data_IF_158143574293
#
_entry.id   IF_158143574293
#
_cell.length_a   1.000
_cell.length_b   1.000
_cell.length_c   1.000
_cell.angle_alpha   90.00
_cell.angle_beta   90.00
_cell.angle_gamma   90.00
#
_symmetry.space_group_name_H-M   'P 1'
#
loop_
_entity.id
_entity.type
_entity.pdbx_description
1 polymer ?
#
# COMPACT_ATOMS: atom_id res chain seq x y z
N UNK A 1 -14.01 -6.81 3.17
CA UNK A 1 -15.67 -7.02 3.59
C UNK A 1 -15.95 -6.68 5.04
N UNK A 2 -15.98 -5.89 5.94
CA UNK A 2 -15.42 -5.43 7.25
C UNK A 2 -17.25 -6.04 7.60
N UNK A 3 -16.90 -6.81 8.47
CA UNK A 3 -17.66 -7.60 9.60
C UNK A 3 -18.67 -7.20 9.96
N UNK A 4 -20.01 -6.57 9.07
CA UNK A 4 -21.15 -5.88 8.82
C UNK A 4 -22.08 -6.81 9.61
N UNK A 5 -21.45 -8.18 9.52
CA UNK A 5 -22.84 -9.06 10.08
C UNK A 5 -22.47 -8.88 11.74
N UNK A 6 -21.22 -8.94 12.37
CA UNK A 6 -21.22 -8.38 14.29
C UNK A 6 -21.81 -7.49 13.85
N UNK A 7 -21.61 -6.01 12.98
CA UNK A 7 -22.28 -4.89 13.74
C UNK A 7 -23.99 -4.89 13.24
N UNK A 8 -24.17 -5.46 13.01
CA UNK A 8 -25.65 -5.90 12.79
C UNK A 8 -26.04 -6.67 13.98
N UNK A 9 -25.47 -7.84 14.11
CA UNK A 9 -25.22 -8.67 15.63
C UNK A 9 -25.73 -7.98 17.05
N UNK A 10 -24.78 -6.73 17.46
CA UNK A 10 -24.25 -6.10 18.36
C UNK A 10 -25.78 -5.36 18.38
N UNK A 11 -26.23 -4.65 17.28
CA UNK A 11 -27.36 -4.10 17.40
C UNK A 11 -29.05 -4.41 17.83
N UNK A 12 -29.19 -6.06 17.16
CA UNK A 12 -30.44 -6.71 17.40
C UNK A 12 -30.51 -8.14 18.53
N UNK A 13 -29.31 -8.68 19.00
CA UNK A 13 -28.70 -9.59 20.13
C UNK A 13 -28.31 -8.63 21.17
N UNK A 14 -28.45 -9.84 22.31
CA UNK A 14 -27.93 -9.28 23.65
C UNK A 14 -26.13 -9.42 23.58
N UNK A 15 -25.45 -8.90 24.51
CA UNK A 15 -24.32 -8.74 24.32
C UNK A 15 -23.44 -10.09 25.18
N UNK A 16 -22.53 -10.71 23.84
CA UNK A 16 -22.32 -11.92 24.31
C UNK A 16 -20.94 -12.00 25.52
N UNK A 17 -21.47 -12.94 26.51
CA UNK A 17 -20.30 -12.99 27.75
C UNK A 17 -18.80 -13.35 26.99
N UNK A 18 -18.76 -14.07 26.16
CA UNK A 18 -17.70 -14.94 25.78
C UNK A 18 -17.98 -15.22 24.33
N UNK A 19 -16.52 -15.09 23.65
CA UNK A 19 -16.31 -15.74 22.42
C UNK A 19 -15.06 -16.26 22.23
N UNK A 20 -15.10 -16.94 20.54
CA UNK A 20 -13.96 -17.32 20.19
C UNK A 20 -13.70 -17.45 18.57
N UNK A 21 -12.20 -16.28 17.82
CA UNK A 21 -12.72 -16.50 16.14
C UNK A 21 -11.52 -17.76 16.20
N UNK A 22 -11.81 -18.52 15.18
CA UNK A 22 -10.91 -19.19 14.67
C UNK A 22 -9.73 -18.90 13.38
N UNK A 23 -9.64 -17.33 13.29
CA UNK A 23 -9.01 -17.05 12.12
C UNK A 23 -7.72 -16.05 12.51
N UNK A 24 -6.74 -17.24 13.08
CA UNK A 24 -5.55 -16.71 13.67
C UNK A 24 -4.92 -17.95 13.64
N UNK A 25 -3.80 -17.79 14.34
CA UNK A 25 -2.31 -18.81 14.43
C UNK A 25 -2.68 -19.29 16.20
N UNK A 26 -2.14 -20.69 16.11
CA UNK A 26 -2.27 -21.53 17.39
C UNK A 26 -1.08 -20.72 18.76
N UNK A 27 -1.33 -21.24 19.70
CA UNK A 27 -2.07 -21.51 20.32
C UNK A 27 -3.43 -20.58 21.25
N UNK A 28 -3.13 -19.16 21.06
CA UNK A 28 -4.08 -18.39 21.33
C UNK A 28 -3.38 -16.91 21.14
N UNK A 29 -3.75 -15.98 20.55
CA UNK A 29 -3.81 -14.72 20.27
C UNK A 29 -4.10 -13.87 20.91
N UNK A 30 -3.17 -12.76 22.09
CA UNK A 30 -3.50 -11.72 23.01
C UNK A 30 -3.86 -10.67 22.51
N UNK A 31 -2.63 -10.52 21.34
CA UNK A 31 -2.70 -9.21 20.77
C UNK A 31 -3.24 -8.93 19.14
N UNK A 32 -3.54 -7.88 18.58
CA UNK A 32 -4.11 -7.71 16.95
C UNK A 32 -3.23 -6.32 16.97
N UNK A 33 -2.65 -6.47 15.53
CA UNK A 33 -2.02 -5.06 14.87
C UNK A 33 -3.10 -4.13 14.69
N UNK A 34 -3.53 -2.92 14.85
CA UNK A 34 -3.80 -2.14 14.35
C UNK A 34 -4.13 -2.00 12.95
N UNK A 35 -5.24 -1.71 12.41
CA UNK A 35 -5.31 -1.56 11.40
C UNK A 35 -5.80 0.05 10.96
N UNK A 36 -4.39 0.38 9.64
CA UNK A 36 -5.18 2.32 8.95
C UNK A 36 -4.69 1.57 7.68
N UNK A 37 -6.10 2.38 7.28
CA UNK A 37 -6.48 2.42 5.41
C UNK A 37 -6.38 4.07 5.14
N UNK A 38 -5.60 4.21 4.28
CA UNK A 38 -5.18 5.57 3.29
C UNK A 38 -5.47 5.52 2.07
N UNK A 39 -5.59 6.09 1.44
CA UNK A 39 -5.32 6.65 -0.46
C UNK A 39 -4.46 7.64 -0.47
N UNK A 40 -3.80 7.26 -1.43
CA UNK A 40 -2.89 8.15 -2.01
C UNK A 40 -3.56 8.96 -3.70
N UNK A 41 -3.90 10.31 -4.19
CA UNK A 41 -4.07 10.84 -5.27
C UNK A 41 -2.79 11.67 -5.96
N UNK A 42 -3.06 11.31 -7.12
CA UNK A 42 -2.06 12.97 -7.89
C UNK A 42 -2.57 13.77 -8.37
N UNK A 43 -1.93 14.86 -8.06
CA UNK A 43 -2.30 16.19 -8.34
C UNK A 43 -2.38 16.49 -9.75
N UNK A 44 -1.54 16.16 -10.29
CA UNK A 44 -0.84 16.05 -11.86
C UNK A 44 -0.18 15.00 -12.24
N UNK A 45 -0.31 14.85 -13.49
CA UNK A 45 0.26 13.47 -14.20
C UNK A 45 0.74 13.66 -15.64
N UNK A 46 1.24 13.14 -16.31
CA UNK A 46 1.88 12.59 -17.52
C UNK A 46 1.10 11.48 -18.02
N UNK A 47 1.31 10.40 -17.16
CA UNK A 47 0.53 8.68 -16.87
C UNK A 47 -0.59 8.27 -17.19
N UNK A 48 -0.95 8.53 -18.86
CA UNK A 48 -2.12 7.69 -19.40
C UNK A 48 -3.15 7.11 -18.63
N UNK A 49 -2.65 5.52 -18.62
CA UNK A 49 -3.40 5.31 -17.24
C UNK A 49 -2.34 4.50 -16.62
N UNK A 50 -2.83 3.64 -15.69
CA UNK A 50 -2.12 3.13 -14.41
C UNK A 50 -3.35 2.28 -13.71
N UNK A 51 -3.01 0.80 -14.12
CA UNK A 51 -3.93 0.15 -12.99
C UNK A 51 -3.47 -1.15 -13.04
N UNK A 52 -3.43 -1.80 -11.45
CA UNK A 52 -2.81 -2.91 -10.84
C UNK A 52 -3.59 -3.22 -9.81
N UNK A 53 -3.52 -4.49 -9.17
CA UNK A 53 -3.71 -4.95 -7.76
C UNK A 53 -5.47 -5.58 -7.79
N UNK A 54 -5.08 -6.17 -7.21
CA UNK A 54 -7.29 -7.07 -7.21
C UNK A 54 -7.55 -6.72 -5.34
N UNK A 55 -7.37 -6.60 -4.46
CA UNK A 55 -7.69 -6.03 -3.12
C UNK A 55 -6.52 -4.92 -2.77
N UNK A 56 -6.74 -5.01 -1.51
CA UNK A 56 -6.37 -3.51 -0.77
C UNK A 56 -5.79 -4.26 0.34
N UNK A 57 -5.59 -5.29 0.84
CA UNK A 57 -5.07 -5.92 2.16
C UNK A 57 -4.02 -7.27 1.35
N UNK A 58 -3.08 -6.75 0.11
CA UNK A 58 -2.08 -7.86 -0.33
C UNK A 58 -1.13 -6.40 -1.16
N UNK A 59 -0.06 -6.82 -1.28
CA UNK A 59 0.69 -6.07 -2.37
C UNK A 59 0.35 -6.31 -3.88
N UNK A 60 0.15 -5.31 -4.30
CA UNK A 60 0.11 -5.16 -6.04
C UNK A 60 0.86 -5.84 -6.91
N UNK A 61 0.59 -7.50 -6.94
CA UNK A 61 1.35 -8.32 -7.85
C UNK A 61 1.53 -8.15 -9.22
N UNK A 62 -0.06 -7.29 -10.09
CA UNK A 62 0.44 -6.79 -11.20
C UNK A 62 0.26 -5.38 -11.62
N UNK A 63 0.82 -4.74 -12.52
CA UNK A 63 0.10 -3.54 -12.99
C UNK A 63 0.95 -3.73 -14.46
N UNK A 64 -0.61 -2.23 -14.95
CA UNK A 64 -0.42 -2.14 -16.49
C UNK A 64 -0.25 -0.78 -16.46
N UNK A 65 0.82 0.01 -16.86
CA UNK A 65 0.81 1.45 -17.23
C UNK A 65 0.77 2.08 -18.61
N UNK A 66 0.49 2.66 -18.60
CA UNK A 66 0.57 3.76 -20.15
C UNK A 66 1.04 4.90 -19.78
N UNK A 67 2.46 5.46 -20.67
CA UNK A 67 2.77 6.54 -20.85
C UNK A 67 3.20 7.23 -22.15
N UNK A 68 2.98 8.73 -22.19
CA UNK A 68 3.59 8.81 -23.62
C UNK A 68 4.77 8.36 -24.19
N UNK A 69 5.37 8.06 -25.37
CA UNK A 69 6.56 7.83 -25.52
C UNK A 69 7.45 8.86 -25.91
N UNK A 70 8.80 8.45 -25.48
CA UNK A 70 9.86 9.50 -25.66
C UNK A 70 11.05 9.03 -26.42
N UNK A 71 11.79 9.61 -27.13
CA UNK A 71 12.83 9.26 -27.87
C UNK A 71 13.92 8.60 -26.79
N UNK A 72 14.21 6.95 -26.88
CA UNK A 72 14.89 6.42 -25.98
C UNK A 72 14.68 6.32 -24.77
N UNK A 73 13.31 6.50 -24.80
CA UNK A 73 12.77 6.27 -22.94
C UNK A 73 12.41 4.82 -22.72
N UNK A 74 11.66 4.06 -24.01
CA UNK A 74 11.76 2.67 -24.16
C UNK A 74 12.81 1.63 -23.85
N UNK A 75 13.93 2.06 -24.23
CA UNK A 75 15.30 1.05 -23.95
C UNK A 75 15.53 1.55 -22.38
N UNK A 76 15.74 2.74 -22.12
CA UNK A 76 15.97 3.26 -20.71
C UNK A 76 14.75 2.04 -19.55
N UNK A 77 13.73 2.06 -19.41
CA UNK A 77 12.82 1.21 -19.18
C UNK A 77 13.02 -0.25 -19.17
N UNK A 78 13.29 -0.54 -20.23
CA UNK A 78 13.81 -2.48 -20.67
C UNK A 78 15.11 -2.64 -19.67
N UNK A 79 16.04 -1.26 -19.85
CA UNK A 79 17.30 -1.49 -19.12
C UNK A 79 16.77 -1.63 -17.11
N UNK A 80 16.21 -0.85 -16.86
CA UNK A 80 15.73 -0.16 -15.72
C UNK A 80 15.22 -1.43 -15.20
N UNK A 81 13.93 -2.04 -15.65
CA UNK A 81 13.23 -3.24 -15.52
C UNK A 81 13.93 -4.41 -15.05
N UNK A 82 14.51 -4.96 -16.14
CA UNK A 82 15.78 -5.80 -16.41
C UNK A 82 16.39 -6.28 -14.73
N UNK A 83 17.09 -4.71 -14.12
CA UNK A 83 17.52 -5.02 -12.83
C UNK A 83 16.69 -4.97 -11.89
N UNK A 84 15.08 -5.56 -12.09
CA UNK A 84 14.62 -5.61 -10.96
C UNK A 84 14.22 -6.96 -10.31
N UNK A 85 13.41 -7.08 -9.24
CA UNK A 85 12.85 -8.59 -8.39
C UNK A 85 11.35 -8.76 -9.02
N UNK A 86 11.47 -8.10 -10.12
CA UNK A 86 9.95 -8.77 -10.77
C UNK A 86 9.95 -10.21 -11.31
N UNK A 87 8.97 -10.59 -11.59
CA UNK A 87 8.83 -12.30 -12.23
C UNK A 87 8.68 -12.25 -13.87
N UNK A 88 8.06 -10.98 -14.31
CA UNK A 88 7.82 -10.82 -15.66
C UNK A 88 7.72 -9.50 -15.83
N UNK A 89 7.93 -8.50 -16.61
CA UNK A 89 7.39 -7.75 -17.32
C UNK A 89 7.81 -7.70 -18.59
N UNK A 90 6.96 -6.24 -19.58
CA UNK A 90 6.76 -6.70 -20.84
C UNK A 90 6.77 -4.67 -21.30
N UNK A 91 7.77 -4.23 -22.14
CA UNK A 91 7.49 -2.53 -22.67
C UNK A 91 7.30 -3.24 -24.27
N UNK A 92 6.20 -2.38 -24.74
CA UNK A 92 5.73 -1.81 -25.82
C UNK A 92 6.24 -0.51 -26.10
N UNK A 93 6.07 -0.63 -27.44
CA UNK A 93 5.64 1.00 -28.02
C UNK A 93 5.06 1.39 -29.17
N UNK A 94 3.93 1.77 -29.16
CA UNK A 94 2.77 2.07 -30.55
C UNK A 94 2.03 2.80 -30.26
N UNK A 95 2.48 3.71 -31.57
CA UNK A 95 1.30 4.80 -31.98
C UNK A 95 1.82 6.33 -30.72
N UNK A 96 3.00 6.21 -30.53
CA UNK A 96 3.60 7.65 -29.65
C UNK A 96 3.35 7.05 -27.80
N UNK A 97 3.01 6.04 -27.90
CA UNK A 97 2.34 5.30 -26.57
C UNK A 97 3.04 4.52 -25.78
N UNK A 98 4.11 4.41 -24.57
CA UNK A 98 4.81 3.19 -24.26
C UNK A 98 4.01 2.85 -23.36
N UNK A 99 3.23 1.24 -23.06
CA UNK A 99 2.78 0.48 -22.13
C UNK A 99 4.03 -0.65 -21.95
N UNK A 100 3.73 -0.28 -20.47
CA UNK A 100 4.79 -1.43 -19.44
C UNK A 100 3.37 -1.97 -18.53
N UNK A 101 3.79 -3.72 -18.26
CA UNK A 101 3.46 -4.61 -17.97
C UNK A 101 4.62 -5.09 -17.06
N UNK A 102 4.05 -5.12 -15.56
CA UNK A 102 4.79 -5.20 -14.69
C UNK A 102 4.13 -6.59 -13.77
N UNK A 103 4.94 -7.67 -13.50
CA UNK A 103 4.39 -8.58 -12.70
C UNK A 103 5.21 -8.81 -11.62
N UNK A 104 5.04 -8.63 -10.60
CA UNK A 104 5.42 -8.72 -8.85
C UNK A 104 5.42 -10.71 -8.40
N UNK A 105 5.73 -10.01 -6.91
CA UNK A 105 5.01 -11.80 -6.14
C UNK A 105 3.73 -10.27 -5.47
N UNK A 106 2.99 -11.75 -4.96
CA UNK A 106 1.62 -11.33 -4.10
C UNK A 106 2.19 -11.50 -3.00
N UNK A 107 1.98 -10.72 -1.73
CA UNK A 107 1.80 -10.87 -0.35
C UNK A 107 0.92 -10.31 0.68
N UNK A 108 0.28 -10.85 1.99
CA UNK A 108 -0.55 -9.71 2.48
C UNK A 108 -0.03 -8.52 3.32
N UNK A 109 -1.09 -8.07 3.55
CA UNK A 109 -0.40 -6.39 3.62
C UNK A 109 0.11 -6.73 5.63
N UNK A 110 0.00 -7.70 6.14
CA UNK A 110 0.96 -7.54 7.22
C UNK A 110 2.65 -8.22 6.99
N UNK A 111 2.62 -9.16 5.86
CA UNK A 111 4.13 -9.70 5.47
C UNK A 111 4.69 -8.89 4.50
N UNK A 112 4.07 -7.93 3.72
CA UNK A 112 4.81 -7.35 2.77
C UNK A 112 5.81 -7.61 2.00
N UNK A 113 6.37 -7.16 3.07
CA UNK A 113 8.18 -7.65 2.34
C UNK A 113 8.26 -9.28 2.06
N UNK A 114 7.57 -10.19 2.12
CA UNK A 114 7.42 -11.26 1.46
C UNK A 114 7.27 -11.26 -0.29
N UNK A 115 6.43 -9.95 -0.40
CA UNK A 115 5.93 -9.61 -2.04
C UNK A 115 7.33 -8.94 -2.76
N UNK A 116 6.70 -8.61 -4.11
CA UNK A 116 6.99 -7.52 -5.18
C UNK A 116 6.28 -6.78 -5.31
N UNK A 117 6.41 -5.57 -5.33
CA UNK A 117 5.01 -4.57 -5.49
C UNK A 117 5.50 -4.11 -6.98
N UNK A 118 4.32 -4.36 -7.91
CA UNK A 118 4.40 -4.40 -9.72
C UNK A 118 4.35 -2.82 -9.47
N UNK A 119 3.45 -2.07 -8.69
CA UNK A 119 3.08 -0.57 -9.29
C UNK A 119 4.20 -0.16 -8.90
N UNK A 120 5.07 -0.48 -7.38
CA UNK A 120 6.08 0.54 -7.32
C UNK A 120 6.99 0.20 -7.84
N UNK A 121 7.64 -0.56 -7.99
CA UNK A 121 8.93 -1.40 -8.90
C UNK A 121 8.72 -0.55 -10.17
N UNK A 122 7.73 -0.40 -10.43
CA UNK A 122 6.91 0.60 -12.02
C UNK A 122 7.58 2.27 -11.78
N UNK A 123 6.74 2.72 -10.86
CA UNK A 123 7.42 3.95 -10.12
C UNK A 123 8.48 3.90 -10.15
N UNK A 124 9.94 3.50 -9.56
CA UNK A 124 10.87 3.56 -9.45
C UNK A 124 12.03 3.58 -10.71
N UNK A 125 10.92 2.41 -11.39
CA UNK A 125 11.73 2.54 -12.87
C UNK A 125 11.25 3.72 -13.86
N UNK A 126 10.22 4.58 -13.72
CA UNK A 126 10.00 5.35 -14.13
C UNK A 126 10.90 7.02 -14.13
N UNK A 127 11.10 6.85 -12.58
CA UNK A 127 12.02 8.11 -12.50
C UNK A 127 13.46 7.97 -12.52
N UNK A 128 14.01 6.60 -12.62
CA UNK A 128 15.55 5.93 -12.97
C UNK A 128 15.37 6.23 -14.75
N UNK A 129 14.81 5.60 -15.67
CA UNK A 129 14.41 6.21 -16.82
C UNK A 129 14.48 7.55 -17.12
N UNK A 130 14.40 8.37 -16.49
CA UNK A 130 14.30 10.04 -16.63
C UNK A 130 12.71 10.09 -16.83
N UNK A 131 11.92 9.81 -16.58
CA UNK A 131 10.21 9.72 -16.85
C UNK A 131 10.13 11.07 -15.67
N UNK A 132 9.87 12.29 -16.19
CA UNK A 132 9.36 13.25 -15.23
C UNK A 132 8.02 13.29 -15.06
N UNK A 133 7.70 13.16 -13.93
CA UNK A 133 6.17 13.43 -13.47
C UNK A 133 5.97 13.63 -11.95
N UNK A 134 5.30 14.37 -11.89
CA UNK A 134 4.65 15.05 -10.24
C UNK A 134 4.56 13.88 -9.42
N UNK A 135 3.43 13.14 -10.03
CA UNK A 135 2.98 12.02 -9.25
C UNK A 135 3.68 10.90 -8.78
N UNK A 136 4.94 10.33 -10.32
CA UNK A 136 6.09 9.53 -9.71
C UNK A 136 7.27 10.07 -9.02
N UNK A 137 7.40 11.53 -9.08
CA UNK A 137 7.82 12.01 -7.63
C UNK A 137 7.00 11.86 -6.31
N UNK A 138 5.87 12.10 -6.00
CA UNK A 138 5.58 12.23 -4.98
C UNK A 138 5.34 10.58 -4.75
N UNK A 139 5.04 9.51 -5.16
CA UNK A 139 4.92 8.07 -4.92
C UNK A 139 6.24 7.87 -4.29
N UNK A 140 7.23 7.73 -5.25
CA UNK A 140 8.92 7.61 -4.49
C UNK A 140 9.02 8.39 -3.47
N UNK A 141 9.18 9.62 -3.35
CA UNK A 141 8.73 10.34 -1.90
C UNK A 141 8.31 9.55 -0.84
N UNK A 142 7.38 9.41 -0.90
CA UNK A 142 6.20 8.97 0.11
C UNK A 142 5.25 7.60 0.41
N UNK A 143 5.47 6.68 -0.43
CA UNK A 143 5.05 5.82 -0.52
C UNK A 143 6.19 4.87 -0.59
N UNK A 144 7.21 4.84 -2.41
CA UNK A 144 8.06 3.96 -2.23
C UNK A 144 8.12 2.52 -2.15
N UNK A 145 8.98 1.37 -1.83
CA UNK A 145 8.98 0.22 -2.10
C UNK A 145 9.12 -0.46 -0.85
N UNK A 146 9.51 0.45 0.47
CA UNK A 146 10.18 0.26 1.71
C UNK A 146 9.07 -0.84 2.74
N UNK A 147 8.25 -0.68 2.13
CA UNK A 147 7.02 -1.47 3.20
C UNK A 147 6.88 -0.91 4.28
N UNK A 148 7.38 -0.09 5.10
CA UNK A 148 7.74 0.61 6.59
C UNK A 148 7.27 1.45 7.44
N UNK A 149 6.52 2.72 6.03
CA UNK A 149 5.64 4.07 6.30
C UNK A 149 7.36 4.83 5.97
N UNK A 150 8.24 4.58 6.32
CA UNK A 150 9.31 5.65 6.26
C UNK A 150 8.99 7.23 5.37
N UNK A 151 8.71 7.06 4.21
CA UNK A 151 8.28 8.35 3.45
C UNK A 151 7.35 9.29 3.78
N UNK A 152 6.71 8.81 5.05
CA UNK A 152 5.53 9.24 5.35
C UNK A 152 5.44 9.77 7.32
N UNK A 153 6.82 9.12 7.69
CA UNK A 153 7.00 9.14 8.88
C UNK A 153 6.66 8.14 10.43
N UNK A 154 6.06 7.01 9.06
CA UNK A 154 5.19 6.08 10.14
C UNK A 154 6.06 4.96 10.48
N UNK A 155 7.77 5.10 10.00
CA UNK A 155 8.79 3.79 10.35
C UNK A 155 8.68 3.84 11.78
N UNK A 156 7.86 2.90 12.75
CA UNK A 156 7.46 2.23 14.42
C UNK A 156 7.76 0.95 14.40
N UNK A 157 8.11 0.54 15.25
CA UNK A 157 8.43 -0.82 16.03
C UNK A 157 7.91 -0.97 17.70
N UNK A 158 7.49 -2.23 17.99
CA UNK A 158 7.51 -2.49 19.02
C UNK A 158 7.63 -3.82 19.62
N UNK A 159 7.83 -4.14 20.89
CA UNK A 159 8.18 -5.91 21.64
C UNK A 159 7.42 -6.70 20.28
N UNK A 160 6.22 -6.88 19.44
CA UNK A 160 5.56 -7.28 19.25
C UNK A 160 5.94 -7.26 17.07
N UNK A 161 6.43 -6.25 17.45
CA UNK A 161 7.34 -6.17 15.77
C UNK A 161 7.03 -4.74 14.98
N UNK A 162 6.59 -4.68 13.71
CA UNK A 162 7.28 -3.34 13.00
C UNK A 162 5.68 -3.07 12.47
N UNK A 163 6.11 -1.81 12.09
CA UNK A 163 4.64 -1.55 11.08
C UNK A 163 4.94 -1.90 10.03
N UNK A 164 3.67 -2.10 9.10
CA UNK A 164 3.77 -2.77 7.87
C UNK A 164 3.10 -1.60 6.73
N UNK A 165 3.79 -1.29 6.10
CA UNK A 165 2.81 -0.33 4.78
C UNK A 165 2.67 -1.05 3.41
N UNK A 166 1.89 -1.42 2.75
CA UNK A 166 1.68 -1.89 1.93
C UNK A 166 0.46 -1.57 0.68
N UNK A 167 0.95 -1.12 -0.37
CA UNK A 167 0.57 -0.83 -2.02
C UNK A 167 -0.45 -2.05 -2.44
N UNK A 168 -2.02 -1.58 -2.51
CA UNK A 168 -2.36 -2.81 -2.79
C UNK A 168 -2.92 -2.85 -4.34
N UNK A 169 -4.21 -1.30 -4.65
CA UNK A 169 -4.95 -1.28 -5.85
C UNK A 169 -4.17 -0.25 -6.16
N UNK A 170 -4.12 -0.07 -7.41
CA UNK A 170 -3.57 1.50 -8.41
C UNK A 170 -4.66 1.37 -9.18
N UNK A 171 -4.93 2.40 -9.52
CA UNK A 171 -5.90 2.83 -10.69
C UNK A 171 -6.26 4.10 -11.24
N UNK A 172 -5.98 4.63 -12.19
CA UNK A 172 -6.38 5.76 -13.26
C UNK A 172 -7.82 5.93 -13.00
N UNK A 173 -8.48 6.78 -12.84
CA UNK A 173 -9.63 7.10 -12.94
C UNK A 173 -10.27 8.27 -13.60
N UNK A 174 -10.79 9.26 -14.39
CA UNK A 174 -10.53 10.51 -14.50
C UNK A 174 -9.69 11.18 -14.59
N UNK A 175 -8.25 10.84 -15.39
CA UNK A 175 -7.28 11.46 -15.20
C UNK A 175 -6.38 10.98 -13.82
N UNK A 176 -6.78 10.97 -12.84
CA UNK A 176 -6.19 10.75 -11.65
C UNK A 176 -5.78 9.89 -11.32
N UNK A 177 -4.72 9.30 -11.08
CA UNK A 177 -4.04 8.10 -10.24
C UNK A 177 -4.60 7.97 -9.00
N UNK A 178 -4.87 6.80 -8.18
CA UNK A 178 -5.38 6.59 -7.25
C UNK A 178 -4.24 5.34 -6.63
N UNK A 179 -3.51 5.22 -5.28
CA UNK A 179 -3.11 3.99 -4.67
C UNK A 179 -3.92 3.86 -3.10
N UNK A 180 -4.31 2.62 -3.46
CA UNK A 180 -4.84 2.03 -1.82
C UNK A 180 -3.08 2.12 -1.26
N UNK A 181 -3.29 2.09 0.48
CA UNK A 181 -2.22 1.56 1.11
C UNK A 181 -3.56 1.31 2.79
N UNK A 182 -2.94 -0.23 2.84
CA UNK A 182 -3.37 -0.79 4.21
C UNK A 182 -1.87 -0.73 4.77
N UNK A 183 -2.34 -0.07 6.54
CA UNK A 183 -0.88 -0.40 7.52
C UNK A 183 -1.84 -0.94 8.67
N UNK A 184 -0.80 -2.03 9.10
CA UNK A 184 -0.69 -2.75 10.31
C UNK A 184 -0.05 -2.11 11.23
N UNK A 185 -0.69 -1.54 12.35
CA UNK A 185 -0.06 -0.66 13.28
C UNK A 185 0.29 -1.53 14.49
N UNK A 186 1.63 -1.76 15.14
CA UNK A 186 1.97 -1.74 16.55
C UNK A 186 1.47 -2.36 17.53
N UNK A 187 1.12 -3.11 18.21
CA UNK A 187 -0.17 -3.05 19.35
C UNK A 187 0.58 -2.00 20.79
N UNK A 188 1.45 -1.15 20.75
CA UNK A 188 1.76 -0.07 21.94
C UNK A 188 1.21 0.97 21.37
N UNK A 189 0.97 1.34 19.96
CA UNK A 189 0.58 3.04 19.48
C UNK A 189 -0.46 3.02 19.42
N UNK A 190 -1.28 4.15 19.60
CA UNK A 190 -3.02 4.24 19.28
C UNK A 190 -3.09 5.20 17.83
N UNK A 191 -4.45 5.36 17.68
CA UNK A 191 -4.36 6.45 16.72
C UNK A 191 -3.97 7.72 16.93
N UNK A 192 -3.72 8.35 17.84
CA UNK A 192 -3.47 9.81 18.05
C UNK A 192 -1.78 9.74 17.66
N UNK A 193 -1.05 8.58 18.29
CA UNK A 193 0.38 8.65 18.01
C UNK A 193 0.71 8.86 16.52
N UNK A 194 -0.06 7.70 15.80
CA UNK A 194 -0.21 7.59 14.33
C UNK A 194 -0.69 8.99 13.40
N UNK A 195 -1.55 9.23 14.19
CA UNK A 195 -1.90 11.00 13.41
C UNK A 195 -1.09 11.73 13.66
N UNK A 196 -0.02 11.78 14.57
CA UNK A 196 0.81 12.97 14.99
C UNK A 196 1.81 13.16 14.31
N UNK A 197 3.03 11.28 13.93
CA UNK A 197 3.78 11.05 13.21
C UNK A 197 3.83 11.61 11.37
N UNK A 198 2.61 11.44 11.37
CA UNK A 198 2.13 11.36 9.67
C UNK A 198 1.82 13.08 9.54
N UNK A 199 1.17 13.84 10.62
CA UNK A 199 1.37 15.44 10.33
C UNK A 199 2.04 16.25 9.72
N UNK A 200 1.54 16.55 8.35
CA UNK A 200 2.01 17.30 7.44
C UNK A 200 2.95 16.74 6.43
N UNK A 201 2.90 15.51 6.20
CA UNK A 201 3.69 14.86 5.57
C UNK A 201 2.82 13.75 4.67
N UNK A 202 1.61 14.50 4.38
CA UNK A 202 0.45 13.19 3.66
C UNK A 202 0.17 14.15 2.77
N UNK A 203 1.02 15.60 2.33
CA UNK A 203 0.49 16.22 1.19
C UNK A 203 1.32 16.93 0.72
N UNK A 204 1.85 17.33 -0.65
CA UNK A 204 2.83 18.35 -1.25
C UNK A 204 2.27 18.97 -2.33
N UNK A 205 3.30 19.32 -3.50
CA UNK A 205 3.02 20.06 -4.38
C UNK A 205 2.22 18.95 -5.10
N UNK A 206 2.42 17.67 -5.30
CA UNK A 206 2.64 16.78 -6.53
C UNK A 206 1.61 15.94 -6.14
N UNK A 207 0.84 15.59 -4.75
CA UNK A 207 -0.09 14.55 -4.86
C UNK A 207 -0.95 14.41 -2.96
N UNK A 208 -1.40 14.22 -2.50
CA UNK A 208 -2.02 14.05 -1.25
C UNK A 208 -2.56 12.60 -0.96
N UNK A 209 -2.36 12.38 0.69
CA UNK A 209 -3.03 11.04 1.09
C UNK A 209 -3.75 11.69 1.94
N UNK A 210 -5.00 11.31 1.74
CA UNK A 210 -5.72 10.71 2.80
C UNK A 210 -6.34 9.78 3.97
N UNK A 211 -6.27 9.95 4.83
CA UNK A 211 -6.98 8.63 5.97
C UNK A 211 -8.45 8.54 5.61
N UNK A 212 -8.91 6.92 5.55
CA UNK A 212 -9.98 6.83 5.39
C UNK A 212 -10.17 6.11 6.38
N UNK A 213 -9.77 5.46 7.40
CA UNK A 213 -10.40 5.01 8.67
C UNK A 213 -8.78 4.55 9.68
N UNK A 214 -9.08 4.65 10.69
CA UNK A 214 -8.19 3.89 11.89
C UNK A 214 -8.87 3.44 12.67
N UNK A 215 -8.09 1.78 12.93
CA UNK A 215 -8.93 0.81 13.95
C UNK A 215 -7.30 0.87 15.07
N UNK A 216 -7.91 1.21 16.00
CA UNK A 216 -6.66 0.58 17.24
C UNK A 216 -6.82 -0.84 17.50
N UNK A 217 -5.13 -0.66 17.69
CA UNK A 217 -4.62 -2.04 17.99
C UNK A 217 -5.71 -2.93 19.16
N UNK A 218 -5.92 -4.15 18.89
CA UNK A 218 -6.26 -5.14 20.79
C UNK A 218 -5.28 -5.69 20.93
N UNK A 219 -5.08 -5.76 22.65
CA UNK A 219 -3.52 -6.01 23.47
C UNK A 219 -4.46 -6.39 24.71
N UNK A 220 -4.35 -7.51 25.01
CA UNK A 220 -4.25 -8.22 26.37
C UNK A 220 -3.18 -8.91 26.24
N UNK A 221 -2.74 -8.65 28.51
CA UNK A 221 -1.82 -8.92 29.01
C UNK A 221 -1.87 -10.43 29.27
N UNK A 222 -0.50 -11.37 28.88
CA UNK A 222 -0.43 -12.84 28.88
C UNK A 222 -1.00 -13.04 30.51
N UNK A 223 -1.21 -12.29 31.40
CA UNK A 223 -1.52 -12.56 33.01
C UNK A 223 -2.82 -12.49 32.71
N UNK A 224 -3.49 -11.84 31.78
CA UNK A 224 -5.34 -11.22 31.76
C UNK A 224 -5.44 -12.98 32.18
N UNK A 225 -6.46 -13.55 32.80
CA UNK A 225 -7.70 -14.88 33.22
C UNK A 225 -8.74 -14.19 32.88
N UNK A 226 -9.13 -15.03 31.93
CA UNK A 226 -11.11 -14.76 31.04
C UNK A 226 -11.59 -15.46 32.50
#
# INVERSE_FOLDING_TARGET
>A
TGSKCMAHYNEVEEELSCGFTPDANFPCIHGEKGHMSMMAYSKHTKILSMNGGFVTNAVCDSCTTVIPGAAGLKEKLEKELAETKLQEYRVTEENGEITIYAKGVPAHASTPTLGVNAAGVTFECLEKAGFEDDFVTFYNTHLGTACDGSGIGLKVSDAYGDLTFCNGIVKTQDGVISCTIDIRVPVTFKEEDIRSMCEGKLEDENGRIEINSIGNPLFFQESHRW
#
